data_IF_276482093580
#
_entry.id   IF_276482093580
#
_cell.length_a   1.000
_cell.length_b   1.000
_cell.length_c   1.000
_cell.angle_alpha   90.00
_cell.angle_beta   90.00
_cell.angle_gamma   90.00
#
_symmetry.space_group_name_H-M   'P 1'
#
loop_
_entity.id
_entity.type
_entity.pdbx_description
1 polymer ?
#
# COMPACT_ATOMS: atom_id res chain seq x y z
N UNK A 1 25.88 22.05 -0.12
CA UNK A 1 24.67 21.57 0.66
C UNK A 1 24.90 20.27 0.82
N UNK A 2 25.24 19.69 2.12
CA UNK A 2 25.25 18.29 2.54
C UNK A 2 24.41 17.61 1.87
N UNK A 3 24.21 15.87 1.72
CA UNK A 3 23.02 15.43 1.36
C UNK A 3 22.73 15.26 2.71
N UNK A 4 22.52 14.60 3.47
CA UNK A 4 22.32 14.40 4.69
C UNK A 4 20.80 15.95 4.85
N UNK A 5 21.39 16.84 5.00
CA UNK A 5 20.50 18.23 5.58
C UNK A 5 18.98 18.43 4.30
N UNK A 6 19.25 18.02 2.68
CA UNK A 6 18.49 17.54 2.15
C UNK A 6 17.61 16.75 2.34
N UNK A 7 18.04 15.33 2.74
CA UNK A 7 17.39 14.62 3.13
C UNK A 7 16.18 14.66 4.35
N UNK A 8 16.98 14.88 5.30
CA UNK A 8 16.07 15.41 6.61
C UNK A 8 15.05 16.34 6.29
N UNK A 9 15.57 17.53 5.20
CA UNK A 9 14.18 18.66 5.11
C UNK A 9 13.52 17.89 3.98
N UNK A 10 13.45 16.55 3.13
CA UNK A 10 12.62 16.19 2.59
C UNK A 10 11.48 14.90 3.58
N UNK A 11 12.31 14.45 4.18
CA UNK A 11 11.44 13.61 5.27
C UNK A 11 10.69 14.91 6.43
N UNK A 12 11.24 15.74 6.61
CA UNK A 12 10.07 16.54 7.35
C UNK A 12 9.08 17.05 6.37
N UNK A 13 8.80 17.36 5.30
CA UNK A 13 7.86 17.97 4.55
C UNK A 13 7.29 16.64 3.97
N UNK A 14 7.53 15.46 4.46
CA UNK A 14 6.25 14.43 4.16
C UNK A 14 5.20 14.14 5.37
N UNK A 15 4.26 13.90 4.78
CA UNK A 15 2.48 13.75 6.04
C UNK A 15 1.86 12.88 5.40
N UNK A 16 2.33 11.58 5.82
CA UNK A 16 1.45 10.40 5.76
C UNK A 16 -0.09 10.60 5.94
N UNK A 17 -0.38 11.47 5.18
CA UNK A 17 -2.05 11.18 5.12
C UNK A 17 -2.86 11.36 3.49
N UNK A 18 -3.44 10.43 2.87
CA UNK A 18 -3.21 9.50 2.94
C UNK A 18 -1.96 8.78 2.47
N UNK A 19 -0.95 9.12 1.35
CA UNK A 19 0.10 9.08 0.52
C UNK A 19 0.65 10.05 0.60
N UNK A 20 2.33 10.70 0.98
CA UNK A 20 2.70 12.02 0.62
C UNK A 20 4.13 11.46 -0.35
N UNK A 21 4.91 12.61 -1.02
CA UNK A 21 5.67 12.01 -1.97
C UNK A 21 6.41 13.36 -2.25
N UNK A 22 7.67 13.43 -1.77
CA UNK A 22 8.58 14.62 -1.94
C UNK A 22 9.55 14.26 -3.12
N UNK A 23 9.58 14.80 -4.33
CA UNK A 23 10.64 14.72 -5.08
C UNK A 23 11.89 15.25 -4.79
N UNK A 24 12.98 14.79 -5.34
CA UNK A 24 14.26 15.15 -4.90
C UNK A 24 14.98 15.54 -6.77
N UNK A 25 15.98 16.37 -6.28
CA UNK A 25 17.27 16.60 -7.61
C UNK A 25 16.43 16.34 -8.81
N UNK A 26 15.57 17.45 -9.23
CA UNK A 26 14.55 17.54 -10.43
C UNK A 26 13.98 16.64 -11.07
N UNK A 27 12.92 16.04 -10.14
CA UNK A 27 12.24 14.88 -10.11
C UNK A 27 13.27 13.39 -10.88
N UNK A 28 14.50 12.98 -10.64
CA UNK A 28 15.14 12.17 -10.56
C UNK A 28 15.09 10.94 -10.10
N UNK A 29 14.86 11.56 -8.65
CA UNK A 29 14.66 10.63 -7.51
C UNK A 29 13.28 10.97 -6.27
N UNK A 30 12.77 10.13 -6.01
CA UNK A 30 11.19 10.69 -5.62
C UNK A 30 11.42 9.80 -4.04
N UNK A 31 11.16 10.46 -2.74
CA UNK A 31 10.53 9.69 -1.37
C UNK A 31 9.34 9.73 -1.42
N UNK A 32 8.31 8.68 -0.48
CA UNK A 32 7.43 9.01 -0.15
C UNK A 32 6.83 7.99 0.64
N UNK A 33 6.17 8.06 1.81
CA UNK A 33 5.99 7.78 2.50
C UNK A 33 3.95 7.28 2.66
N UNK A 34 4.32 5.79 3.00
CA UNK A 34 2.49 5.39 2.69
C UNK A 34 2.20 5.64 3.94
N UNK A 35 0.71 5.31 4.29
CA UNK A 35 -0.21 5.69 5.27
C UNK A 35 0.56 4.67 6.36
N UNK A 36 0.31 5.10 7.50
CA UNK A 36 0.95 4.41 8.50
C UNK A 36 -0.29 3.32 9.14
N UNK A 37 -1.85 4.31 8.72
CA UNK A 37 -2.57 3.04 8.88
C UNK A 37 -3.49 2.95 7.86
N UNK A 38 -4.16 1.83 7.45
CA UNK A 38 -5.12 1.36 6.90
C UNK A 38 -6.30 1.14 7.21
N UNK A 39 -7.26 0.81 6.37
CA UNK A 39 -8.42 0.60 6.72
C UNK A 39 -8.72 -0.70 7.11
N UNK A 40 -9.85 -1.69 7.60
CA UNK A 40 -9.96 -3.00 7.68
C UNK A 40 -9.86 -3.48 7.03
N UNK A 41 -10.24 -3.50 5.51
CA UNK A 41 -10.80 -4.35 4.39
C UNK A 41 -9.19 -3.87 3.20
N UNK A 42 -8.39 -3.64 3.77
CA UNK A 42 -6.95 -3.21 3.33
C UNK A 42 -5.93 -4.11 3.76
N UNK A 43 -4.81 -4.43 3.00
CA UNK A 43 -3.35 -5.18 3.30
C UNK A 43 -2.97 -4.30 4.28
N UNK A 44 -2.40 -4.99 5.50
CA UNK A 44 -1.85 -4.04 6.82
C UNK A 44 -0.84 -3.59 5.84
N UNK A 45 0.03 -4.15 4.77
CA UNK A 45 1.34 -3.55 4.22
C UNK A 45 1.26 -2.66 3.71
N UNK A 46 -0.16 -1.74 3.00
CA UNK A 46 -0.44 -0.99 2.42
C UNK A 46 -0.14 -0.83 0.79
N UNK A 47 -0.07 -2.36 0.41
CA UNK A 47 0.41 -2.71 -1.16
C UNK A 47 -0.33 -2.09 -2.02
N UNK A 48 -1.72 -1.85 -1.55
CA UNK A 48 -2.52 -0.92 -2.85
C UNK A 48 -1.73 0.83 -2.90
N UNK A 49 -1.31 1.58 -2.50
CA UNK A 49 -0.62 2.90 -1.93
C UNK A 49 0.58 2.78 -3.10
N UNK A 50 1.40 1.21 -2.61
CA UNK A 50 2.79 1.19 -3.36
C UNK A 50 2.81 1.04 -4.84
N UNK A 51 1.18 0.57 -5.76
CA UNK A 51 1.68 0.23 -6.95
C UNK A 51 1.18 1.82 -7.55
N UNK A 52 0.52 2.58 -6.50
CA UNK A 52 -0.15 3.98 -7.08
C UNK A 52 0.85 4.73 -7.09
N UNK A 53 1.47 4.88 -6.35
CA UNK A 53 2.62 5.69 -6.24
C UNK A 53 4.27 5.16 -6.85
N UNK A 54 4.41 4.03 -7.44
CA UNK A 54 5.42 3.56 -8.75
C UNK A 54 4.80 4.20 -10.11
N UNK A 55 4.00 4.03 -10.26
CA UNK A 55 3.21 4.73 -11.35
C UNK A 55 2.78 6.38 -11.40
N UNK A 56 3.15 6.95 -9.90
CA UNK A 56 2.15 8.48 -10.25
C UNK A 56 4.08 8.95 -10.03
N UNK A 57 5.16 8.18 -9.40
CA UNK A 57 6.13 9.39 -8.94
C UNK A 57 7.22 8.73 -9.73
N UNK A 58 7.59 7.09 -10.22
CA UNK A 58 8.60 6.81 -10.87
C UNK A 58 8.95 7.26 -12.14
N UNK A 59 9.74 8.53 -12.78
CA UNK A 59 9.81 8.58 -13.93
C UNK A 59 10.03 7.66 -15.03
N UNK A 60 10.02 7.69 -16.53
CA UNK A 60 9.74 6.76 -17.14
C UNK A 60 11.28 6.51 -17.38
N UNK A 61 11.76 5.56 -17.86
CA UNK A 61 13.37 4.93 -18.55
C UNK A 61 13.60 3.92 -18.18
N UNK A 62 14.69 3.47 -18.75
CA UNK A 62 15.06 1.87 -18.72
C UNK A 62 15.59 1.16 -17.53
N UNK A 63 15.80 1.78 -16.93
CA UNK A 63 16.83 1.22 -15.58
C UNK A 63 15.86 2.33 -14.68
N UNK A 64 15.16 1.18 -13.52
CA UNK A 64 14.94 1.91 -12.12
C UNK A 64 15.38 1.18 -10.74
N UNK A 65 15.70 1.87 -9.87
CA UNK A 65 15.90 1.52 -8.62
C UNK A 65 14.84 2.08 -7.47
N UNK A 66 14.16 0.95 -7.08
CA UNK A 66 13.61 0.82 -5.72
C UNK A 66 14.03 0.95 -4.28
N UNK A 67 14.14 1.54 -3.72
CA UNK A 67 14.07 0.76 -2.10
C UNK A 67 13.00 1.31 -0.83
N UNK A 68 12.67 -0.09 -1.10
CA UNK A 68 11.70 -0.35 -0.33
C UNK A 68 12.00 -0.29 0.95
N UNK A 69 11.72 0.50 2.35
CA UNK A 69 11.50 0.16 3.41
C UNK A 69 10.63 -0.05 4.26
N UNK A 70 10.21 -1.42 4.50
CA UNK A 70 8.95 -2.22 5.53
C UNK A 70 9.58 -2.94 6.81
N UNK A 71 8.57 -3.37 7.21
CA UNK A 71 8.66 -4.85 7.75
C UNK A 71 8.45 -5.97 7.22
N UNK A 72 9.54 -7.08 7.83
CA UNK A 72 9.46 -8.39 7.36
C UNK A 72 7.88 -9.18 6.40
N UNK A 73 7.01 -8.56 7.45
CA UNK A 73 5.99 -9.18 6.86
C UNK A 73 4.71 -8.64 6.18
N UNK A 74 5.77 -7.29 5.78
CA UNK A 74 5.18 -6.50 4.21
C UNK A 74 5.87 -6.57 2.88
N UNK A 75 7.01 -7.14 3.55
CA UNK A 75 8.08 -7.48 1.98
C UNK A 75 7.43 -8.40 0.85
N UNK A 76 6.98 -9.32 1.33
CA UNK A 76 6.17 -9.98 0.46
C UNK A 76 4.99 -9.17 -0.31
N UNK A 77 3.95 -8.84 0.09
CA UNK A 77 2.96 -8.10 -0.52
C UNK A 77 3.54 -6.79 -0.90
N UNK A 78 4.81 -5.81 -0.54
CA UNK A 78 5.29 -5.08 -1.30
C UNK A 78 5.60 -5.41 -2.77
N UNK A 79 6.94 -6.29 -2.31
CA UNK A 79 7.09 -6.98 -3.53
C UNK A 79 5.99 -7.21 -4.96
N UNK A 80 5.30 -7.78 -4.79
CA UNK A 80 4.12 -8.39 -5.14
C UNK A 80 3.53 -7.09 -6.25
N UNK A 81 2.76 -5.63 -5.05
CA UNK A 81 3.14 -4.63 -5.58
C UNK A 81 3.63 -3.84 -6.55
N UNK A 82 4.73 -3.99 -6.02
CA UNK A 82 5.89 -3.51 -7.36
C UNK A 82 5.93 -4.17 -8.31
N UNK A 83 5.64 -5.84 -8.09
CA UNK A 83 5.64 -5.93 -10.10
C UNK A 83 4.56 -6.09 -10.43
N UNK A 84 3.50 -5.73 -9.82
CA UNK A 84 2.37 -5.51 -10.70
C UNK A 84 2.26 -4.21 -11.15
N UNK A 85 3.38 -3.26 -10.56
CA UNK A 85 3.13 -1.82 -11.49
C UNK A 85 3.77 -1.85 -12.83
N UNK A 86 4.57 -3.00 -13.35
CA UNK A 86 5.38 -2.91 -14.34
C UNK A 86 4.43 -3.69 -15.42
N UNK A 87 3.71 -3.93 -16.19
CA UNK A 87 2.58 -5.15 -16.83
C UNK A 87 3.89 -4.87 -18.14
N UNK A 88 3.95 -6.42 -18.03
CA UNK A 88 4.73 -6.83 -19.38
C UNK A 88 4.19 -6.42 -20.97
N UNK A 89 2.77 -6.74 -20.57
CA UNK A 89 1.55 -5.92 -22.24
C UNK A 89 1.41 -4.69 -22.11
N UNK A 90 1.52 -4.11 -23.72
CA UNK A 90 0.86 -3.38 -24.15
C UNK A 90 0.77 -3.15 -25.61
N UNK A 91 -0.88 -2.60 -26.06
CA UNK A 91 -0.85 -2.71 -27.29
C UNK A 91 -0.77 -1.32 -27.95
N UNK A 92 -0.26 -0.23 -27.43
CA UNK A 92 -0.22 1.01 -27.69
C UNK A 92 0.60 1.18 -29.03
N UNK A 93 -0.09 1.97 -29.98
CA UNK A 93 1.11 2.32 -30.98
C UNK A 93 2.20 3.40 -30.54
N UNK A 94 3.77 2.71 -31.03
CA UNK A 94 4.73 3.05 -30.91
C UNK A 94 5.35 2.41 -29.73
N UNK A 95 4.91 1.43 -29.09
CA UNK A 95 5.47 0.65 -28.04
C UNK A 95 6.32 -0.84 -28.65
N UNK A 96 6.79 -0.63 -30.20
CA UNK A 96 7.47 -1.50 -30.72
C UNK A 96 8.64 -1.71 -30.81
N UNK A 97 9.13 -0.37 -29.99
CA UNK A 97 10.96 -0.04 -30.10
C UNK A 97 10.90 -0.32 -28.23
N UNK A 98 10.49 -1.64 -27.65
CA UNK A 98 10.60 -2.01 -26.56
C UNK A 98 12.40 -2.16 -26.63
N UNK A 99 12.75 -1.18 -25.67
CA UNK A 99 14.18 -1.48 -24.94
C UNK A 99 14.02 -2.18 -23.64
N UNK A 100 14.64 -2.98 -23.73
CA UNK A 100 14.55 -3.85 -22.22
C UNK A 100 14.28 -2.96 -20.58
N UNK A 101 13.47 -3.09 -20.02
CA UNK A 101 13.57 -2.32 -18.67
C UNK A 101 13.50 -3.33 -17.59
N UNK A 102 14.49 -3.00 -17.08
CA UNK A 102 15.33 -3.04 -15.49
C UNK A 102 14.65 -2.53 -14.61
N UNK A 103 13.92 -3.42 -13.75
CA UNK A 103 13.39 -2.43 -12.37
C UNK A 103 14.81 -3.16 -11.23
N UNK A 104 15.55 -3.05 -10.70
CA UNK A 104 15.70 -3.30 -9.62
C UNK A 104 15.53 -2.77 -8.41
N UNK A 105 14.65 -3.53 -7.45
CA UNK A 105 14.07 -2.70 -6.25
C UNK A 105 15.12 -3.97 -4.96
N UNK A 106 15.51 -3.12 -3.76
CA UNK A 106 16.35 -3.15 -2.83
C UNK A 106 15.33 -2.83 -1.72
N UNK A 107 14.96 -4.27 -1.01
CA UNK A 107 14.60 -3.96 0.92
C UNK A 107 15.07 -3.77 1.52
N UNK A 108 14.98 -3.21 2.52
CA UNK A 108 15.55 -2.59 3.48
C UNK A 108 14.73 -2.66 4.89
N UNK A 109 14.99 -4.01 5.42
CA UNK A 109 13.68 -4.11 6.66
C UNK A 109 14.34 -3.76 7.99
N UNK A 110 12.83 -3.30 8.68
CA UNK A 110 13.41 -2.67 10.11
C UNK A 110 12.80 -3.54 10.73
N UNK A 111 12.63 -3.37 11.81
CA UNK A 111 12.00 -3.64 13.13
C UNK A 111 12.87 -5.09 13.72
N UNK A 112 12.49 -5.86 14.33
CA UNK A 112 13.68 -6.96 15.35
C UNK A 112 13.70 -7.75 14.66
N UNK A 113 13.10 -8.43 12.95
CA UNK A 113 13.45 -9.45 12.20
C UNK A 113 14.55 -9.00 10.88
N UNK A 114 15.15 -7.92 11.17
CA UNK A 114 16.32 -7.74 10.11
C UNK A 114 17.33 -8.75 9.76
N UNK A 115 17.44 -10.24 10.13
CA UNK A 115 18.29 -10.78 9.13
C UNK A 115 18.09 -11.08 7.46
N UNK A 116 18.45 -11.58 7.19
CA UNK A 116 18.39 -12.58 5.57
C UNK A 116 17.23 -12.43 5.58
N UNK A 117 16.26 -12.00 4.24
CA UNK A 117 15.23 -12.71 3.68
C UNK A 117 15.41 -14.26 3.33
N UNK A 118 15.22 -15.46 3.77
CA UNK A 118 15.46 -16.79 3.19
C UNK A 118 14.59 -16.61 2.36
N UNK A 119 14.65 -17.33 0.99
CA UNK A 119 14.16 -17.53 -0.29
C UNK A 119 12.56 -18.38 0.19
N UNK A 120 12.90 -19.29 1.21
CA UNK A 120 11.91 -20.41 1.51
C UNK A 120 10.85 -19.47 2.57
N UNK A 121 10.86 -18.46 3.46
CA UNK A 121 10.29 -17.53 4.18
C UNK A 121 9.55 -16.94 2.65
N UNK A 122 9.56 -16.50 1.95
CA UNK A 122 8.76 -15.75 0.69
C UNK A 122 7.72 -17.02 -0.03
N UNK A 123 7.82 -17.82 0.45
CA UNK A 123 6.44 -19.31 -0.19
C UNK A 123 5.16 -18.22 0.01
N UNK A 124 4.35 -18.45 -0.79
CA UNK A 124 2.93 -18.01 0.22
C UNK A 124 2.71 -19.15 0.89
N UNK A 125 2.78 -19.02 2.19
CA UNK A 125 2.51 -19.85 3.59
C UNK A 125 0.92 -20.26 2.85
N UNK A 126 0.88 -21.63 2.38
CA UNK A 126 -0.43 -21.99 2.00
C UNK A 126 -1.70 -21.64 3.52
N UNK A 127 -2.57 -21.34 3.03
CA UNK A 127 -3.92 -20.32 3.37
C UNK A 127 -4.28 -22.06 4.08
N UNK A 128 -3.64 -22.50 5.24
CA UNK A 128 -4.46 -23.52 6.14
C UNK A 128 -5.67 -22.53 6.59
N UNK A 129 -6.92 -23.00 6.17
CA UNK A 129 -7.99 -22.76 6.29
C UNK A 129 -8.01 -23.72 7.27
N UNK A 130 -8.18 -23.36 8.61
CA UNK A 130 -7.78 -24.49 9.40
C UNK A 130 -9.98 -24.45 9.12
N UNK A 131 -10.34 -25.54 9.14
CA UNK A 131 -11.99 -26.31 8.72
C UNK A 131 -12.72 -25.63 9.70
N UNK A 132 -12.15 -25.45 10.90
CA UNK A 132 -12.63 -24.84 12.27
C UNK A 132 -13.19 -23.56 12.54
N UNK A 133 -12.82 -22.77 11.69
CA UNK A 133 -13.27 -21.43 11.56
C UNK A 133 -14.84 -21.42 11.23
N UNK A 134 -15.18 -21.69 12.58
CA UNK A 134 -16.72 -21.56 12.43
C UNK A 134 -17.29 -19.98 13.33
N UNK A 135 -17.54 -19.23 11.71
CA UNK A 135 -18.00 -17.89 12.37
C UNK A 135 -18.83 -18.46 13.78
N UNK A 136 -18.69 -17.55 15.10
CA UNK A 136 -19.59 -17.40 15.75
C UNK A 136 -20.73 -16.52 15.44
N UNK A 137 -21.94 -16.82 14.82
CA UNK A 137 -22.57 -15.97 14.33
C UNK A 137 -23.60 -16.46 15.20
N UNK A 138 -23.81 -15.71 16.21
CA UNK A 138 -24.96 -15.77 17.09
C UNK A 138 -26.34 -15.20 15.93
N UNK A 139 -27.09 -15.86 16.16
CA UNK A 139 -28.60 -15.55 15.91
C UNK A 139 -29.14 -15.33 16.96
N UNK A 140 -29.24 -13.38 16.84
CA UNK A 140 -30.20 -13.01 17.42
C UNK A 140 -31.65 -12.43 16.72
N UNK A 141 -32.82 -12.88 17.40
CA UNK A 141 -34.23 -12.73 16.80
C UNK A 141 -34.47 -11.87 15.82
N UNK A 142 -35.41 -11.51 15.84
CA UNK A 142 -36.19 -10.43 15.55
C UNK A 142 -36.81 -9.59 16.59
N UNK A 143 -36.87 -8.72 16.59
CA UNK A 143 -37.87 -7.58 17.41
C UNK A 143 -38.01 -6.70 16.62
N UNK A 144 -39.53 -6.98 15.93
CA UNK A 144 -40.54 -5.55 16.11
C UNK A 144 -40.13 -4.16 16.61
N UNK A 145 -40.03 -3.05 16.06
CA UNK A 145 -40.84 -2.31 16.70
C UNK A 145 -41.69 -1.32 15.72
N UNK A 146 -42.68 -1.01 15.97
CA UNK A 146 -43.33 -0.62 15.57
C UNK A 146 -43.45 0.90 15.64
N UNK A 147 -44.06 1.63 14.73
CA UNK A 147 -43.49 2.99 14.38
C UNK A 147 -44.73 3.85 14.98
N UNK A 148 -44.41 4.58 15.73
CA UNK A 148 -45.26 5.49 16.83
C UNK A 148 -45.59 6.52 15.88
N UNK A 149 -46.75 6.66 15.46
CA UNK A 149 -47.88 7.85 15.36
C UNK A 149 -47.36 8.61 15.65
N UNK A 150 -46.81 10.03 15.75
CA UNK A 150 -46.92 11.09 16.32
C UNK A 150 -48.36 11.99 15.88
N UNK A 151 -49.26 12.01 16.65
CA UNK A 151 -50.27 12.97 17.56
C UNK A 151 -49.95 14.35 16.94
N UNK A 152 -50.92 15.27 15.90
CA UNK A 152 -50.50 16.85 16.37
C UNK A 152 -51.06 17.36 17.47
N UNK A 153 -50.56 18.54 18.31
CA UNK A 153 -51.24 19.16 19.24
C UNK A 153 -52.22 19.94 19.06
N UNK A 154 -53.63 19.71 20.08
CA UNK A 154 -54.53 20.76 20.18
C UNK A 154 -54.48 21.83 20.58
N UNK A 155 -55.45 22.88 19.70
CA UNK A 155 -55.16 24.34 20.16
C UNK A 155 -55.57 24.27 21.71
N UNK A 156 -54.71 25.47 22.44
CA UNK A 156 -55.43 26.06 23.36
C UNK A 156 -55.92 27.82 23.01
N UNK A 157 -56.97 27.89 23.03
CA UNK A 157 -57.66 29.42 23.28
C UNK A 157 -57.82 29.76 21.62
#
# INVERSE_FOLDING_TARGET
>A
MRTAELWQAALSTLNPNPTDSCPLYLNCATVAALPPRVSRHNSPSAAHFVTRLVRTCLPPGTHRCIVMVCERSDAFASACALARAFPLFTHRAGASRRTDKTVTVEFFLVGQDNGPVEVSTLQPTKIELDPNDHASLAPGGPSELEPTVQQPPEPEV
#
